data_IF_018195847610
#
_entry.id   IF_018195847610
#
_cell.length_a   1.000
_cell.length_b   1.000
_cell.length_c   1.000
_cell.angle_alpha   90.00
_cell.angle_beta   90.00
_cell.angle_gamma   90.00
#
_symmetry.space_group_name_H-M   'P 1'
#
loop_
_entity.id
_entity.type
_entity.pdbx_description
1 polymer ?
#
# COMPACT_ATOMS: atom_id res chain seq x y z
N UNK A 1 -21.06 8.35 -13.80
CA UNK A 1 -22.00 7.40 -14.30
C UNK A 1 -23.78 7.25 -13.02
N UNK A 2 -23.02 6.99 -11.54
CA UNK A 2 -24.17 6.97 -11.24
C UNK A 2 -24.82 8.25 -10.61
N UNK A 3 -24.38 9.39 -10.54
CA UNK A 3 -24.55 10.61 -10.48
C UNK A 3 -25.37 11.14 -11.70
N UNK A 4 -25.57 10.66 -12.67
CA UNK A 4 -26.07 10.83 -13.59
C UNK A 4 -27.66 10.76 -14.41
N UNK A 5 -28.35 9.63 -13.38
CA UNK A 5 -29.12 8.77 -13.60
C UNK A 5 -29.82 8.94 -12.29
N UNK A 6 -28.96 9.37 -11.05
CA UNK A 6 -29.70 9.41 -9.58
C UNK A 6 -29.40 10.47 -8.42
N UNK A 7 -30.09 11.55 -9.62
CA UNK A 7 -29.59 13.13 -9.05
C UNK A 7 -29.50 13.71 -7.50
N UNK A 8 -30.55 12.74 -7.08
CA UNK A 8 -30.53 12.88 -5.57
C UNK A 8 -30.47 11.77 -4.43
N UNK A 9 -29.65 10.84 -5.04
CA UNK A 9 -29.40 9.80 -4.18
C UNK A 9 -28.04 10.13 -3.36
N UNK A 10 -28.05 9.62 -1.81
CA UNK A 10 -27.39 9.55 -1.02
C UNK A 10 -26.10 8.59 -1.74
N UNK A 11 -24.88 8.63 -1.72
CA UNK A 11 -23.68 7.78 -2.49
C UNK A 11 -23.38 7.29 -1.23
N UNK A 12 -23.54 6.48 -0.80
CA UNK A 12 -22.65 5.80 0.31
C UNK A 12 -21.86 4.24 -0.28
N UNK A 13 -20.62 4.63 0.39
CA UNK A 13 -19.10 3.91 0.09
C UNK A 13 -18.91 3.07 1.31
N UNK A 14 -19.11 2.10 0.56
CA UNK A 14 -18.72 0.77 1.90
C UNK A 14 -17.02 1.11 2.20
N UNK A 15 -17.05 1.09 3.58
CA UNK A 15 -15.67 1.48 3.76
C UNK A 15 -14.79 0.25 3.58
N UNK A 16 -14.94 -0.36 3.69
CA UNK A 16 -14.45 -2.04 3.85
C UNK A 16 -13.88 -1.84 2.34
N UNK A 17 -14.47 -1.91 1.36
CA UNK A 17 -14.08 -1.77 -0.04
C UNK A 17 -13.04 -0.97 0.11
N UNK A 18 -13.30 0.78 0.28
CA UNK A 18 -12.47 1.82 0.45
C UNK A 18 -11.15 1.12 0.70
N UNK A 19 -11.23 0.91 1.98
CA UNK A 19 -9.59 0.73 2.17
C UNK A 19 -8.78 -0.33 2.09
N UNK A 20 -10.08 -1.25 1.13
CA UNK A 20 -9.40 -2.51 0.32
C UNK A 20 -8.56 -1.96 -0.81
N UNK A 21 -9.10 -1.19 -1.66
CA UNK A 21 -8.97 0.00 -2.72
C UNK A 21 -7.69 0.26 -2.52
N UNK A 22 -7.40 0.86 -1.61
CA UNK A 22 -6.47 2.16 -1.37
C UNK A 22 -5.04 0.88 -1.28
N UNK A 23 -5.32 -0.60 -0.06
CA UNK A 23 -4.61 -1.25 0.24
C UNK A 23 -3.60 -1.80 -1.37
N UNK A 24 -4.90 -2.16 -1.87
CA UNK A 24 -4.22 -2.68 -3.46
C UNK A 24 -3.95 -1.68 -4.29
N UNK A 25 -4.07 -0.40 -4.56
CA UNK A 25 -3.57 0.59 -5.09
C UNK A 25 -2.01 0.42 -4.65
N UNK A 26 -1.78 0.77 -3.52
CA UNK A 26 -0.37 0.63 -2.82
C UNK A 26 0.59 -0.34 -2.85
N UNK A 27 -0.33 -2.03 -2.96
CA UNK A 27 0.62 -3.10 -3.00
C UNK A 27 0.58 -3.05 -4.54
N UNK A 28 -0.04 -2.65 -5.72
CA UNK A 28 0.50 -2.65 -7.20
C UNK A 28 1.74 -2.29 -7.49
N UNK A 29 1.98 -0.48 -6.62
CA UNK A 29 3.36 0.44 -6.55
C UNK A 29 4.53 -1.11 -5.70
N UNK A 30 4.12 -1.11 -4.97
CA UNK A 30 5.44 -2.16 -4.48
C UNK A 30 5.56 -3.21 -5.55
N UNK A 31 4.46 -4.02 -5.97
CA UNK A 31 5.02 -5.47 -6.58
C UNK A 31 5.50 -4.86 -8.06
N UNK A 32 5.31 -3.55 -8.74
CA UNK A 32 6.24 -2.76 -9.34
C UNK A 32 7.50 -2.70 -9.29
N UNK A 33 7.71 -1.62 -7.91
CA UNK A 33 9.22 -1.86 -7.75
C UNK A 33 9.71 -3.28 -7.49
N UNK A 34 9.24 -4.11 -6.88
CA UNK A 34 9.92 -5.89 -6.61
C UNK A 34 10.20 -6.45 -7.82
N UNK A 35 9.65 -6.02 -8.74
CA UNK A 35 10.15 -6.86 -10.34
C UNK A 35 11.42 -6.39 -10.74
N UNK A 36 11.70 -4.98 -10.30
CA UNK A 36 12.64 -4.65 -10.30
C UNK A 36 14.27 -5.05 -9.72
N UNK A 37 14.11 -6.07 -8.77
CA UNK A 37 14.85 -6.13 -7.50
C UNK A 37 15.29 -8.15 -7.91
N UNK A 38 16.67 -8.40 -7.63
CA UNK A 38 17.02 -9.26 -7.79
C UNK A 38 16.42 -10.47 -6.45
N UNK A 39 16.98 -11.73 -7.00
CA UNK A 39 15.59 -12.87 -6.19
C UNK A 39 15.91 -12.53 -4.67
N UNK A 40 17.03 -12.53 -3.77
CA UNK A 40 17.29 -12.02 -1.96
C UNK A 40 16.19 -10.62 -1.70
N UNK A 41 16.12 -9.68 -2.38
CA UNK A 41 15.77 -8.40 -2.16
C UNK A 41 14.32 -8.68 -2.98
N UNK A 42 13.50 -9.21 -3.63
CA UNK A 42 12.79 -9.58 -3.98
C UNK A 42 11.70 -10.09 -2.94
N UNK A 43 12.20 -11.53 -2.27
CA UNK A 43 11.71 -12.42 -1.11
C UNK A 43 11.55 -11.74 -0.10
N UNK A 44 12.41 -10.72 0.24
CA UNK A 44 12.49 -9.58 1.49
C UNK A 44 10.95 -8.81 1.09
N UNK A 45 11.29 -8.10 0.40
CA UNK A 45 10.22 -6.88 -0.33
C UNK A 45 8.60 -8.04 -0.10
N UNK A 46 8.67 -9.05 -0.42
CA UNK A 46 7.61 -9.94 -0.51
C UNK A 46 6.96 -10.33 1.16
N UNK A 47 7.87 -10.71 2.05
CA UNK A 47 7.90 -11.05 3.44
C UNK A 47 7.81 -10.31 4.13
N UNK A 48 7.64 -9.10 3.81
CA UNK A 48 7.42 -7.56 4.42
C UNK A 48 6.47 -7.01 4.31
N UNK A 49 5.55 -7.05 3.33
CA UNK A 49 4.59 -6.62 2.88
C UNK A 49 3.67 -5.79 3.77
N UNK A 50 3.42 -6.47 5.09
CA UNK A 50 2.29 -6.79 6.36
C UNK A 50 3.02 -5.46 7.26
N UNK A 51 4.62 -5.43 6.78
CA UNK A 51 4.92 -3.88 7.46
C UNK A 51 4.83 -2.74 7.03
N UNK A 52 4.85 -2.15 5.75
CA UNK A 52 4.24 -1.39 4.58
C UNK A 52 2.65 -0.88 4.86
N UNK A 53 1.35 -2.17 5.39
CA UNK A 53 0.83 -1.68 5.31
C UNK A 53 0.35 -1.82 7.01
N UNK A 54 0.79 -1.72 7.79
CA UNK A 54 0.76 -1.68 8.85
C UNK A 54 1.18 -0.78 9.75
N UNK A 55 0.02 0.35 10.30
CA UNK A 55 -0.16 1.49 10.35
C UNK A 55 1.50 2.33 12.19
N UNK A 56 1.71 2.89 11.85
CA UNK A 56 3.21 3.11 12.66
C UNK A 56 3.15 2.81 14.43
N UNK A 57 1.82 3.28 14.92
CA UNK A 57 1.82 2.90 16.38
C UNK A 57 1.82 1.80 16.63
N UNK A 58 2.19 0.59 15.85
CA UNK A 58 1.79 -0.53 16.16
C UNK A 58 3.28 -1.13 15.64
N UNK A 59 4.46 -0.33 15.09
CA UNK A 59 5.11 -0.82 14.30
C UNK A 59 6.66 -1.28 15.92
N UNK A 60 7.16 -2.24 15.91
CA UNK A 60 8.18 -2.37 17.09
C UNK A 60 9.56 -0.72 16.01
N UNK A 61 10.94 -0.43 17.32
CA UNK A 61 11.99 0.20 16.94
C UNK A 61 12.08 -0.24 15.35
N UNK A 62 12.73 -1.32 15.47
CA UNK A 62 13.53 -2.31 14.32
C UNK A 62 12.42 -2.41 13.11
N UNK A 63 11.09 -2.52 13.19
CA UNK A 63 10.02 -2.35 12.16
C UNK A 63 9.74 -1.27 11.91
N UNK A 64 10.19 -0.28 11.75
CA UNK A 64 10.21 1.06 11.73
C UNK A 64 11.53 1.69 10.73
N UNK A 65 12.43 0.70 11.37
CA UNK A 65 13.96 1.10 10.69
C UNK A 65 13.59 0.12 9.40
N UNK A 66 13.15 -0.67 9.41
CA UNK A 66 12.77 -1.84 8.45
C UNK A 66 11.71 -1.02 6.82
N UNK A 67 11.05 -0.48 7.66
CA UNK A 67 10.13 0.42 7.14
C UNK A 67 10.75 1.58 6.14
N UNK A 68 11.63 2.37 6.84
CA UNK A 68 12.50 3.51 6.23
C UNK A 68 13.22 2.44 5.43
N UNK A 69 14.23 1.52 5.33
CA UNK A 69 14.95 0.90 4.44
C UNK A 69 13.79 0.76 2.92
N UNK A 70 12.56 0.17 3.60
CA UNK A 70 11.70 0.06 1.73
C UNK A 70 11.22 1.25 1.35
N UNK A 71 10.98 2.23 2.07
CA UNK A 71 10.29 3.40 1.79
C UNK A 71 11.72 4.13 0.60
N UNK A 72 12.64 4.33 1.28
CA UNK A 72 14.01 5.18 0.54
C UNK A 72 14.56 4.46 -0.57
N UNK A 73 13.98 2.75 -1.02
CA UNK A 73 14.33 2.68 -2.11
C UNK A 73 13.48 2.72 -3.17
N UNK A 74 12.64 3.66 -3.33
CA UNK A 74 12.23 4.50 -4.36
C UNK A 74 10.85 5.45 -3.94
N UNK A 75 11.52 7.12 -4.64
CA UNK A 75 10.72 8.20 -4.62
C UNK A 75 8.87 7.22 -4.50
N UNK A 76 8.73 7.02 -5.91
CA UNK A 76 7.44 6.48 -6.18
C UNK A 76 6.55 6.00 -4.58
N UNK A 77 7.46 4.72 -4.31
CA UNK A 77 6.72 3.81 -3.29
C UNK A 77 6.36 4.51 -1.54
N UNK A 78 7.10 6.02 -1.43
CA UNK A 78 7.09 6.44 -0.42
C UNK A 78 5.61 7.64 -0.46
N UNK A 79 5.88 7.91 -1.85
CA UNK A 79 4.70 8.74 -1.65
C UNK A 79 3.49 8.10 -2.63
N UNK A 80 3.47 7.01 -2.74
CA UNK A 80 2.04 5.84 -3.10
C UNK A 80 0.79 5.81 -1.73
#
# INVERSE_FOLDING_TARGET
MAETYFKNATIVIDKYHWIRQIIRAFDRVRKQKQKKFYKTRRKYFKRSRHLLLKGRRFLTDEQVNQVSVMLNTSSRLRTA
#
